data_IF_703308319007
#
_entry.id   IF_703308319007
#
_cell.length_a   1.000
_cell.length_b   1.000
_cell.length_c   1.000
_cell.angle_alpha   90.00
_cell.angle_beta   90.00
_cell.angle_gamma   90.00
#
_symmetry.space_group_name_H-M   'P 1'
#
loop_
_entity.id
_entity.type
_entity.pdbx_description
1 polymer ?
#
# COMPACT_ATOMS: atom_id res chain seq x y z
N UNK A 1 -36.38 41.71 -28.66
CA UNK A 1 -37.66 41.23 -29.15
C UNK A 1 -38.45 39.90 -28.85
N UNK A 2 -38.98 39.62 -27.53
CA UNK A 2 -40.63 39.71 -27.27
C UNK A 2 -41.18 38.71 -27.96
N UNK A 3 -41.76 37.80 -27.86
CA UNK A 3 -42.20 37.49 -26.99
C UNK A 3 -42.90 35.99 -26.95
N UNK A 4 -43.27 34.67 -26.11
CA UNK A 4 -43.92 33.37 -26.77
C UNK A 4 -45.48 33.30 -26.75
N UNK A 5 -45.93 32.58 -26.79
CA UNK A 5 -47.28 31.89 -26.56
C UNK A 5 -47.66 31.48 -25.62
N UNK A 6 -48.68 31.74 -24.80
CA UNK A 6 -49.23 30.82 -23.97
C UNK A 6 -49.73 29.43 -24.41
N UNK A 7 -50.01 28.57 -23.56
CA UNK A 7 -50.91 27.55 -23.70
C UNK A 7 -51.20 26.71 -22.54
N UNK A 8 -51.86 26.93 -21.06
CA UNK A 8 -51.85 26.23 -20.16
C UNK A 8 -52.76 25.43 -19.56
N UNK A 9 -52.89 24.30 -18.89
CA UNK A 9 -53.63 23.80 -18.54
C UNK A 9 -53.33 23.53 -16.51
N UNK A 10 -53.63 23.70 -15.92
CA UNK A 10 -53.45 23.85 -14.53
C UNK A 10 -54.29 22.68 -14.09
N UNK A 11 -53.57 21.23 -13.16
CA UNK A 11 -54.50 20.33 -12.58
C UNK A 11 -54.48 20.65 -11.10
N UNK A 12 -55.63 21.04 -10.87
CA UNK A 12 -55.80 21.79 -9.03
C UNK A 12 -55.90 20.36 -8.55
N UNK A 13 -54.75 20.01 -7.16
CA UNK A 13 -54.75 19.29 -6.43
C UNK A 13 -56.12 19.70 -5.35
N UNK A 14 -57.09 18.39 -5.43
CA UNK A 14 -58.25 17.98 -3.59
C UNK A 14 -57.74 17.20 -3.44
N UNK A 15 -57.46 17.50 -1.94
CA UNK A 15 -56.77 16.91 -0.85
C UNK A 15 -58.43 15.89 -0.36
N UNK A 16 -58.80 14.84 -0.70
CA UNK A 16 -59.81 14.07 -0.23
C UNK A 16 -59.79 13.50 1.19
N UNK A 17 -59.99 13.89 2.65
CA UNK A 17 -60.14 13.15 3.38
C UNK A 17 -61.22 12.38 3.48
N UNK A 18 -61.38 11.12 3.70
CA UNK A 18 -62.50 10.27 4.07
C UNK A 18 -61.76 9.01 4.67
N UNK A 19 -61.64 9.20 6.09
CA UNK A 19 -61.69 7.94 6.91
C UNK A 19 -63.04 7.34 7.03
N UNK A 20 -63.04 5.72 7.37
CA UNK A 20 -64.10 5.36 7.33
C UNK A 20 -64.83 4.90 8.83
N UNK A 21 -65.99 5.19 9.29
CA UNK A 21 -66.60 5.40 10.62
C UNK A 21 -66.48 4.14 11.55
N UNK A 22 -66.09 4.46 12.13
CA UNK A 22 -66.15 3.70 13.50
C UNK A 22 -67.79 3.08 13.55
N UNK A 23 -68.11 1.73 13.85
CA UNK A 23 -69.31 1.42 13.90
C UNK A 23 -69.26 0.09 14.85
N UNK A 24 -69.62 0.85 15.68
CA UNK A 24 -69.38 0.34 17.46
C UNK A 24 -70.75 -0.25 17.49
N UNK A 25 -70.66 -2.24 17.51
CA UNK A 25 -71.82 -3.10 17.82
C UNK A 25 -71.46 -3.80 18.87
N UNK A 26 -71.55 -3.94 20.52
CA UNK A 26 -71.37 -5.54 20.59
C UNK A 26 -72.72 -6.04 20.16
N UNK A 27 -72.39 -7.19 20.25
CA UNK A 27 -73.30 -8.46 20.78
C UNK A 27 -72.57 -9.75 20.63
N UNK A 28 -72.25 -10.39 21.48
CA UNK A 28 -72.76 -12.13 21.60
C UNK A 28 -72.64 -12.69 20.27
N UNK A 29 -71.52 -13.95 20.84
CA UNK A 29 -71.71 -15.62 20.92
C UNK A 29 -71.40 -15.83 19.29
N UNK A 30 -70.35 -16.94 19.64
CA UNK A 30 -69.77 -17.81 18.44
C UNK A 30 -68.33 -17.95 18.66
N UNK A 31 -68.01 -19.08 19.96
CA UNK A 31 -66.89 -19.63 19.79
C UNK A 31 -66.67 -20.55 18.28
N UNK A 32 -65.78 -19.77 17.03
CA UNK A 32 -65.55 -20.70 16.10
C UNK A 32 -63.91 -20.21 15.44
N UNK A 33 -62.76 -20.87 16.13
CA UNK A 33 -61.28 -21.02 15.90
C UNK A 33 -61.32 -20.32 14.90
N UNK A 34 -61.37 -19.33 14.20
CA UNK A 34 -60.89 -19.12 13.02
C UNK A 34 -59.45 -18.61 12.98
N UNK A 35 -58.25 -19.46 12.57
CA UNK A 35 -56.83 -19.14 12.46
C UNK A 35 -56.86 -18.05 11.72
N UNK A 36 -55.64 -17.25 12.25
CA UNK A 36 -55.49 -15.80 11.81
C UNK A 36 -55.03 -16.16 10.13
N UNK A 37 -55.39 -15.13 8.94
CA UNK A 37 -55.13 -15.55 7.66
C UNK A 37 -53.51 -15.54 7.97
N UNK A 38 -53.33 -16.30 7.42
CA UNK A 38 -51.39 -16.81 6.86
C UNK A 38 -51.62 -15.45 5.55
N UNK A 39 -50.80 -14.87 5.71
CA UNK A 39 -50.57 -14.23 4.29
C UNK A 39 -50.01 -15.03 3.42
N UNK A 40 -50.92 -15.37 1.86
CA UNK A 40 -50.62 -16.24 1.04
C UNK A 40 -49.66 -15.18 0.20
N UNK A 41 -48.72 -16.01 -0.39
CA UNK A 41 -47.61 -15.36 -1.31
C UNK A 41 -46.61 -14.60 -0.85
N UNK A 42 -45.74 -15.70 -0.02
CA UNK A 42 -44.31 -15.20 0.10
C UNK A 42 -43.83 -15.23 -1.29
N UNK A 43 -43.65 -13.50 -1.81
CA UNK A 43 -42.99 -12.63 -2.70
C UNK A 43 -41.48 -13.99 -2.18
N UNK A 44 -41.65 -15.24 -3.73
CA UNK A 44 -40.79 -16.26 -3.89
C UNK A 44 -39.30 -15.27 -4.78
N UNK A 45 -39.57 -14.54 -5.36
CA UNK A 45 -38.69 -13.63 -6.12
C UNK A 45 -38.19 -12.48 -5.04
N UNK A 46 -38.78 -11.83 -4.81
CA UNK A 46 -38.26 -10.72 -4.13
C UNK A 46 -37.26 -11.51 -2.63
N UNK A 47 -37.70 -12.53 -2.19
CA UNK A 47 -37.19 -13.00 -0.76
C UNK A 47 -35.30 -13.61 -1.37
N UNK A 48 -35.42 -14.24 -2.65
CA UNK A 48 -34.81 -14.81 -3.52
C UNK A 48 -33.50 -13.66 -3.82
N UNK A 49 -33.99 -12.63 -4.23
CA UNK A 49 -33.37 -11.01 -4.68
C UNK A 49 -32.54 -10.90 -3.28
N UNK A 50 -33.25 -10.62 -2.21
CA UNK A 50 -32.78 -9.98 -1.28
C UNK A 50 -31.88 -10.62 -0.55
N UNK A 51 -31.95 -12.63 -0.89
CA UNK A 51 -30.99 -13.44 0.20
C UNK A 51 -29.78 -13.29 -0.85
N UNK A 52 -29.66 -13.05 -2.82
CA UNK A 52 -28.60 -13.21 -3.38
C UNK A 52 -28.48 -11.64 -3.07
N UNK A 53 -28.27 -10.74 -2.75
CA UNK A 53 -27.99 -9.44 -2.77
C UNK A 53 -27.22 -9.66 -1.44
N UNK A 54 -27.83 -9.86 -0.01
CA UNK A 54 -26.78 -10.28 0.96
C UNK A 54 -25.54 -11.10 0.82
N UNK A 55 -25.94 -12.17 -0.23
CA UNK A 55 -24.67 -13.03 0.21
C UNK A 55 -23.83 -12.91 -1.05
N UNK A 56 -24.29 -11.56 -1.53
CA UNK A 56 -23.08 -10.82 -2.61
C UNK A 56 -22.30 -10.07 -1.70
N UNK A 57 -23.25 -8.95 -1.13
CA UNK A 57 -22.32 -8.32 0.35
C UNK A 57 -21.65 -9.00 1.31
N UNK A 58 -22.01 -9.77 1.66
CA UNK A 58 -21.37 -10.66 2.11
C UNK A 58 -19.77 -11.42 1.77
N UNK A 59 -19.78 -12.24 0.58
CA UNK A 59 -18.82 -12.40 -0.02
C UNK A 59 -17.81 -11.07 -0.04
N UNK A 60 -18.19 -9.94 -0.86
CA UNK A 60 -17.35 -8.61 -0.95
C UNK A 60 -16.96 -8.21 0.19
N UNK A 61 -17.70 -8.49 0.92
CA UNK A 61 -16.92 -8.08 3.06
C UNK A 61 -16.01 -8.94 3.37
N UNK A 62 -16.39 -10.09 3.00
CA UNK A 62 -15.17 -11.69 2.94
C UNK A 62 -13.66 -10.81 2.66
N UNK A 63 -14.06 -10.98 1.39
CA UNK A 63 -12.94 -10.02 0.49
C UNK A 63 -12.07 -8.86 1.24
N UNK A 64 -12.55 -7.81 1.43
CA UNK A 64 -12.32 -6.80 1.66
C UNK A 64 -11.79 -7.32 3.08
N UNK A 65 -12.04 -8.08 3.88
CA UNK A 65 -11.49 -7.86 5.02
C UNK A 65 -9.73 -8.97 5.12
N UNK A 66 -10.40 -9.78 3.95
CA UNK A 66 -9.26 -10.67 3.73
C UNK A 66 -7.97 -9.53 2.63
N UNK A 67 -8.05 -8.54 2.20
CA UNK A 67 -7.87 -7.78 1.47
C UNK A 67 -6.82 -6.61 2.44
N UNK A 68 -7.49 -6.70 3.52
CA UNK A 68 -7.34 -5.72 4.35
C UNK A 68 -6.12 -5.94 5.25
N UNK A 69 -5.91 -7.44 5.60
CA UNK A 69 -4.79 -8.31 6.12
C UNK A 69 -3.24 -8.30 5.63
N UNK A 70 -3.46 -8.34 4.09
CA UNK A 70 -2.58 -8.25 3.43
C UNK A 70 -1.53 -6.89 3.73
N UNK A 71 -2.27 -6.06 3.70
CA UNK A 71 -1.83 -4.44 3.60
C UNK A 71 -0.51 -4.54 4.74
N UNK A 72 0.75 -4.00 4.41
CA UNK A 72 0.93 -3.34 2.98
C UNK A 72 1.19 -3.76 2.23
N UNK A 73 1.22 -5.29 1.59
CA UNK A 73 1.68 -5.90 0.42
C UNK A 73 1.17 -5.83 -0.83
N UNK A 74 1.42 -4.84 -1.58
CA UNK A 74 1.19 -4.71 -3.17
C UNK A 74 1.25 -5.99 -3.93
N UNK A 75 2.12 -6.29 -3.79
CA UNK A 75 2.18 -8.02 -4.81
C UNK A 75 0.78 -8.99 -4.34
N UNK A 76 0.83 -9.18 -2.72
CA UNK A 76 0.23 -10.41 -2.10
C UNK A 76 -1.40 -9.94 -2.73
N UNK A 77 -1.74 -8.62 -2.32
CA UNK A 77 -2.70 -7.80 -2.34
C UNK A 77 -3.38 -8.49 -4.37
N UNK A 78 -2.53 -7.93 -5.59
CA UNK A 78 -2.79 -7.76 -6.48
C UNK A 78 -2.98 -9.29 -6.78
N UNK A 79 -2.06 -10.84 -6.34
CA UNK A 79 -2.56 -11.62 -6.19
C UNK A 79 -3.52 -12.47 -6.09
N UNK A 80 -4.25 -11.82 -4.97
CA UNK A 80 -5.44 -12.50 -4.45
C UNK A 80 -6.47 -11.99 -4.99
N UNK A 81 -6.62 -10.56 -5.22
CA UNK A 81 -7.55 -9.97 -6.85
C UNK A 81 -7.59 -10.81 -8.14
N UNK A 82 -6.42 -10.65 -8.77
CA UNK A 82 -6.70 -11.40 -9.86
C UNK A 82 -6.55 -13.39 -9.45
N UNK A 83 -6.13 -14.33 -8.51
CA UNK A 83 -6.98 -15.68 -8.16
C UNK A 83 -8.06 -15.67 -8.08
N UNK A 84 -8.75 -14.75 -6.83
CA UNK A 84 -10.34 -14.71 -6.67
C UNK A 84 -10.84 -14.66 -8.39
N UNK A 85 -10.62 -13.49 -9.18
CA UNK A 85 -11.38 -13.36 -10.51
C UNK A 85 -11.24 -14.14 -11.18
N UNK A 86 -10.46 -14.81 -11.22
CA UNK A 86 -10.07 -15.95 -12.13
C UNK A 86 -10.50 -17.65 -11.83
N UNK A 87 -10.65 -17.81 -10.56
CA UNK A 87 -11.53 -18.58 -9.77
C UNK A 87 -13.24 -18.32 -9.70
N UNK A 88 -13.77 -16.92 -9.77
CA UNK A 88 -14.90 -17.11 -9.85
C UNK A 88 -15.59 -16.98 -11.23
N UNK A 89 -14.65 -16.66 -12.22
CA UNK A 89 -14.61 -16.47 -13.56
C UNK A 89 -14.43 -17.98 -14.56
N UNK A 90 -14.03 -18.51 -13.77
CA UNK A 90 -13.27 -19.58 -14.66
C UNK A 90 -12.41 -19.52 -15.52
N UNK A 91 -11.37 -17.93 -15.79
CA UNK A 91 -11.19 -17.84 -17.08
C UNK A 91 -9.64 -16.65 -16.33
N UNK A 92 -8.87 -16.66 -17.57
CA UNK A 92 -7.48 -16.38 -16.87
C UNK A 92 -7.66 -14.72 -17.01
N UNK A 93 -6.83 -14.16 -15.86
CA UNK A 93 -7.02 -12.84 -15.04
C UNK A 93 -6.17 -12.07 -14.69
N UNK A 94 -5.68 -10.81 -15.09
CA UNK A 94 -4.06 -10.55 -14.64
C UNK A 94 -4.61 -8.89 -13.76
N UNK A 95 -3.77 -8.41 -12.88
CA UNK A 95 -3.64 -7.09 -11.89
C UNK A 95 -2.54 -6.57 -12.25
N UNK A 96 -2.49 -5.41 -13.21
CA UNK A 96 -1.75 -4.56 -13.34
C UNK A 96 -1.79 -3.55 -12.31
N UNK A 97 -0.68 -3.43 -11.36
CA UNK A 97 -0.96 -2.03 -10.63
C UNK A 97 0.48 -0.94 -11.15
N UNK A 98 0.11 0.11 -11.11
CA UNK A 98 1.10 1.08 -11.46
C UNK A 98 2.29 0.91 -10.69
N UNK A 99 3.48 1.26 -10.67
CA UNK A 99 4.48 1.91 -9.81
C UNK A 99 4.26 3.26 -9.12
N UNK A 100 4.90 3.73 -8.81
CA UNK A 100 5.33 5.16 -8.10
C UNK A 100 6.46 5.92 -8.88
N UNK A 101 6.42 7.13 -8.75
CA UNK A 101 7.19 8.02 -9.91
C UNK A 101 8.50 7.27 -9.72
N UNK A 102 8.95 5.83 -9.21
CA UNK A 102 10.28 5.51 -8.60
C UNK A 102 10.49 4.03 -8.74
N UNK A 103 9.37 3.57 -9.37
CA UNK A 103 9.70 2.06 -9.04
C UNK A 103 8.92 1.39 -10.22
N UNK A 104 9.24 0.16 -10.58
CA UNK A 104 8.49 -1.05 -11.29
C UNK A 104 7.19 -0.87 -11.07
N UNK A 105 5.99 -0.99 -12.01
CA UNK A 105 4.92 -1.85 -11.77
C UNK A 105 4.46 -3.07 -11.40
N UNK A 106 3.88 -4.03 -10.66
CA UNK A 106 3.55 -5.13 -10.65
C UNK A 106 2.40 -5.50 -11.19
N UNK A 107 2.62 -6.89 -11.76
CA UNK A 107 1.94 -7.60 -12.29
C UNK A 107 1.70 -8.65 -11.76
N UNK A 108 0.47 -9.34 -11.11
CA UNK A 108 0.21 -10.31 -10.61
C UNK A 108 -0.65 -10.92 -11.80
N UNK A 109 -0.83 -12.21 -12.60
CA UNK A 109 -1.41 -13.01 -13.10
C UNK A 109 -1.77 -14.18 -12.54
N UNK A 110 -3.18 -15.07 -12.87
CA UNK A 110 -3.30 -16.01 -12.55
C UNK A 110 -4.73 -16.59 -13.99
N UNK A 111 -4.05 -17.77 -14.61
CA UNK A 111 -5.08 -18.52 -15.03
C UNK A 111 -4.99 -19.98 -14.49
N UNK A 112 -6.52 -20.20 -14.06
CA UNK A 112 -7.07 -21.70 -14.01
C UNK A 112 -6.94 -22.60 -14.84
N UNK A 113 -6.12 -22.49 -16.03
CA UNK A 113 -6.00 -23.71 -16.90
C UNK A 113 -3.91 -23.79 -16.60
N UNK A 114 -3.74 -24.67 -16.08
CA UNK A 114 -1.85 -24.70 -15.80
C UNK A 114 -1.51 -25.10 -17.31
N UNK A 115 -1.81 -25.10 -18.34
CA UNK A 115 -1.04 -25.46 -19.54
C UNK A 115 -0.72 -24.50 -20.13
N UNK A 116 -1.70 -23.08 -20.06
CA UNK A 116 -1.83 -21.80 -20.89
C UNK A 116 -0.95 -20.25 -19.99
N UNK A 117 -1.04 -20.42 -18.47
CA UNK A 117 -0.93 -19.95 -17.68
C UNK A 117 0.55 -18.93 -17.80
N UNK A 118 1.90 -19.57 -18.29
CA UNK A 118 3.32 -19.48 -18.61
C UNK A 118 2.94 -18.74 -19.77
N UNK A 119 2.11 -18.73 -21.25
CA UNK A 119 1.83 -18.17 -21.89
C UNK A 119 2.00 -16.74 -21.97
N UNK A 120 0.74 -16.99 -20.95
CA UNK A 120 0.32 -15.41 -20.57
C UNK A 120 1.36 -14.23 -19.74
N UNK A 121 2.19 -15.37 -18.86
CA UNK A 121 2.81 -14.91 -17.56
C UNK A 121 4.05 -14.15 -18.64
N UNK A 122 4.47 -15.09 -19.29
CA UNK A 122 5.53 -14.47 -20.83
C UNK A 122 5.55 -13.28 -21.50
N UNK A 123 3.81 -13.31 -22.09
CA UNK A 123 3.65 -12.29 -23.22
C UNK A 123 3.19 -10.78 -21.84
N UNK A 124 2.93 -10.94 -20.89
CA UNK A 124 3.51 -9.64 -20.06
C UNK A 124 4.16 -9.15 -19.31
N UNK A 125 5.12 -10.21 -19.21
CA UNK A 125 6.38 -9.66 -18.73
C UNK A 125 7.44 -8.84 -19.84
N UNK A 126 7.32 -9.05 -20.99
CA UNK A 126 7.67 -8.38 -22.12
C UNK A 126 7.14 -6.98 -22.01
N UNK A 127 6.15 -6.93 -21.22
CA UNK A 127 5.47 -5.69 -21.42
C UNK A 127 5.68 -4.35 -20.11
N UNK A 128 6.21 -5.50 -19.12
CA UNK A 128 7.15 -4.33 -17.84
C UNK A 128 8.55 -4.10 -18.32
N UNK A 129 9.02 -4.98 -19.11
CA UNK A 129 10.39 -4.53 -19.29
C UNK A 129 10.99 -3.08 -20.48
N UNK A 130 9.99 -2.88 -21.15
CA UNK A 130 9.91 -1.72 -21.95
C UNK A 130 9.34 -0.63 -21.49
N UNK A 131 8.89 -0.72 -20.38
CA UNK A 131 8.37 0.34 -19.22
C UNK A 131 9.88 0.75 -18.34
N UNK A 132 10.62 0.39 -18.44
CA UNK A 132 11.73 0.16 -17.38
C UNK A 132 12.88 1.39 -18.28
N UNK A 133 12.94 1.13 -19.28
CA UNK A 133 14.18 1.34 -20.10
C UNK A 133 14.27 2.98 -20.84
N UNK A 134 13.32 3.45 -20.48
CA UNK A 134 12.94 4.93 -20.64
C UNK A 134 12.99 6.37 -20.02
N UNK A 135 13.38 5.89 -19.09
CA UNK A 135 13.70 7.43 -18.05
C UNK A 135 15.03 8.19 -18.07
N UNK A 136 15.37 8.12 -19.15
CA UNK A 136 16.88 8.73 -19.50
C UNK A 136 16.87 9.40 -20.85
N UNK A 137 15.98 9.98 -21.18
CA UNK A 137 15.58 11.11 -22.55
C UNK A 137 14.64 12.30 -21.97
N UNK A 138 14.69 13.10 -21.67
CA UNK A 138 14.86 14.05 -21.70
C UNK A 138 13.88 14.71 -23.05
N UNK A 139 12.68 14.18 -23.21
CA UNK A 139 11.39 14.84 -24.67
C UNK A 139 12.02 16.29 -24.24
N UNK A 140 11.95 17.37 -25.54
CA UNK A 140 11.70 18.44 -25.74
C UNK A 140 10.50 18.83 -26.22
N UNK A 141 9.24 19.70 -25.44
CA UNK A 141 8.31 19.69 -25.49
C UNK A 141 7.05 19.14 -25.32
N UNK A 142 6.79 19.16 -24.00
CA UNK A 142 5.66 19.17 -23.10
C UNK A 142 4.19 18.16 -23.64
N UNK A 143 4.95 16.90 -24.58
CA UNK A 143 4.37 15.96 -24.49
C UNK A 143 4.97 14.69 -23.32
N UNK A 144 4.83 14.98 -22.24
CA UNK A 144 5.59 13.83 -20.91
C UNK A 144 5.13 12.85 -20.94
N UNK A 145 5.85 11.60 -20.97
CA UNK A 145 5.62 10.32 -20.48
C UNK A 145 4.54 9.34 -20.64
N UNK A 146 4.89 9.32 -21.79
CA UNK A 146 3.95 8.23 -22.41
C UNK A 146 4.65 6.76 -22.97
N UNK A 147 6.00 7.09 -23.08
CA UNK A 147 6.80 6.13 -24.00
C UNK A 147 6.82 5.43 -22.58
N UNK A 148 6.77 4.43 -23.04
CA UNK A 148 7.49 2.67 -21.97
C UNK A 148 6.12 2.05 -20.77
N UNK A 149 4.70 2.79 -20.89
CA UNK A 149 3.75 2.15 -20.03
C UNK A 149 2.90 1.23 -20.75
N UNK A 150 2.53 0.50 -20.45
CA UNK A 150 1.29 -0.43 -21.43
C UNK A 150 -0.09 0.37 -22.14
N UNK A 151 -0.60 0.12 -22.58
CA UNK A 151 -1.39 0.68 -23.02
C UNK A 151 -2.93 0.39 -22.70
N UNK A 152 -2.89 -0.47 -21.74
CA UNK A 152 -4.13 -0.75 -20.98
C UNK A 152 -4.52 -0.18 -19.59
N UNK A 153 -3.10 0.71 -19.19
CA UNK A 153 -2.88 1.64 -18.18
C UNK A 153 -3.56 2.65 -18.91
N UNK A 154 -4.00 2.92 -20.01
CA UNK A 154 -4.44 3.76 -20.51
C UNK A 154 -5.93 4.07 -20.15
N UNK A 155 -6.70 3.19 -19.39
CA UNK A 155 -7.94 2.71 -19.53
C UNK A 155 -8.37 3.61 -18.28
N UNK A 156 -9.44 4.40 -18.20
CA UNK A 156 -10.26 5.46 -17.28
C UNK A 156 -11.23 4.70 -17.10
N UNK A 157 -11.97 4.27 -17.92
CA UNK A 157 -13.60 3.47 -17.55
C UNK A 157 -13.69 1.84 -18.02
N UNK A 158 -14.06 1.23 -17.11
CA UNK A 158 -14.81 -0.21 -17.61
C UNK A 158 -14.73 -0.52 -19.01
N UNK A 159 -13.87 -0.86 -19.76
CA UNK A 159 -14.00 -1.48 -21.35
C UNK A 159 -14.62 -3.00 -20.92
N UNK A 160 -15.47 -3.18 -21.79
CA UNK A 160 -15.65 -4.50 -22.12
C UNK A 160 -15.89 -5.00 -23.69
N UNK A 161 -15.50 -5.61 -24.01
CA UNK A 161 -15.38 -5.88 -25.59
C UNK A 161 -15.97 -7.60 -25.83
N UNK A 162 -16.30 -7.58 -26.43
CA UNK A 162 -17.47 -8.98 -26.63
C UNK A 162 -16.96 -9.27 -28.08
N UNK A 163 -16.29 -10.48 -28.72
CA UNK A 163 -15.46 -10.78 -29.99
C UNK A 163 -14.58 -9.51 -30.56
N UNK A 164 -13.42 -9.26 -29.60
CA UNK A 164 -12.79 -7.95 -29.76
C UNK A 164 -12.09 -8.83 -30.46
N UNK A 165 -11.84 -7.69 -32.07
CA UNK A 165 -10.70 -8.14 -33.06
C UNK A 165 -8.99 -8.46 -32.71
N UNK A 166 -8.08 -9.10 -33.02
CA UNK A 166 -7.10 -9.08 -32.70
C UNK A 166 -6.46 -7.45 -32.83
N UNK A 167 -6.54 -6.60 -33.11
CA UNK A 167 -5.71 -5.38 -33.29
C UNK A 167 -6.27 -4.35 -32.07
N UNK A 168 -7.51 -4.50 -31.65
CA UNK A 168 -8.42 -4.19 -30.07
C UNK A 168 -7.94 -5.04 -29.26
N UNK A 169 -7.64 -5.98 -28.87
CA UNK A 169 -6.76 -6.50 -27.83
C UNK A 169 -5.17 -5.77 -27.98
N UNK A 170 -4.71 -5.97 -29.49
CA UNK A 170 -3.35 -5.26 -29.16
C UNK A 170 -3.34 -4.08 -28.71
N UNK A 171 -4.17 -2.97 -28.79
CA UNK A 171 -3.97 -1.67 -29.07
C UNK A 171 -4.18 -1.51 -27.43
N UNK A 172 -5.11 -2.37 -26.74
CA UNK A 172 -5.07 -2.71 -24.98
C UNK A 172 -4.36 -3.00 -24.32
N UNK A 173 -3.75 -4.38 -24.86
CA UNK A 173 -2.42 -5.33 -24.06
C UNK A 173 -0.92 -4.63 -24.31
N UNK A 174 -0.98 -4.22 -25.65
CA UNK A 174 0.17 -4.06 -26.23
C UNK A 174 0.33 -5.27 -27.45
N UNK A 175 1.51 -5.22 -28.22
CA UNK A 175 1.90 -6.09 -29.37
C UNK A 175 2.36 -7.30 -29.25
N UNK A 176 2.88 -7.49 -28.07
CA UNK A 176 3.33 -8.57 -27.43
C UNK A 176 2.23 -9.92 -26.81
N UNK A 177 0.90 -9.10 -26.44
CA UNK A 177 -0.39 -9.91 -26.44
C UNK A 177 -0.88 -10.43 -27.39
N UNK A 178 -0.12 -10.56 -28.42
CA UNK A 178 -1.45 -10.79 -29.70
C UNK A 178 -0.52 -12.63 -30.17
N UNK A 179 0.18 -13.24 -29.71
CA UNK A 179 0.73 -14.34 -30.06
C UNK A 179 -0.23 -15.29 -28.77
N UNK A 180 -0.36 -15.02 -27.47
CA UNK A 180 -1.09 -15.51 -26.53
C UNK A 180 -2.26 -15.82 -27.14
N UNK A 181 -3.24 -14.22 -27.25
CA UNK A 181 -4.33 -14.13 -27.19
C UNK A 181 -4.95 -14.90 -28.34
N UNK A 182 -4.33 -15.33 -30.09
CA UNK A 182 -4.25 -16.25 -30.78
C UNK A 182 -4.21 -17.43 -30.42
N UNK A 183 -3.31 -17.68 -29.47
CA UNK A 183 -3.28 -19.45 -29.27
C UNK A 183 -4.29 -20.03 -28.03
N UNK A 184 -4.47 -19.03 -26.97
CA UNK A 184 -5.68 -19.25 -26.07
C UNK A 184 -7.12 -18.86 -26.68
N UNK A 185 -7.15 -18.69 -27.83
CA UNK A 185 -8.21 -18.53 -28.01
C UNK A 185 -9.24 -17.45 -27.76
N UNK A 186 -8.76 -16.52 -27.61
CA UNK A 186 -9.85 -15.82 -26.38
C UNK A 186 -10.84 -14.68 -27.45
N UNK A 187 -11.51 -15.16 -26.84
CA UNK A 187 -12.93 -14.43 -27.61
C UNK A 187 -13.48 -13.78 -26.86
N UNK A 188 -13.51 -12.64 -25.69
CA UNK A 188 -14.01 -11.51 -25.21
C UNK A 188 -13.31 -11.13 -23.97
N UNK A 189 -12.84 -9.87 -23.76
CA UNK A 189 -12.29 -9.32 -22.64
C UNK A 189 -13.17 -8.18 -22.21
N UNK A 190 -12.53 -8.40 -20.73
CA UNK A 190 -12.67 -6.70 -19.34
C UNK A 190 -11.63 -6.50 -19.47
N UNK A 191 -11.61 -4.89 -19.00
CA UNK A 191 -10.45 -4.36 -18.55
C UNK A 191 -11.24 -3.28 -17.80
N UNK A 192 -10.91 -3.47 -16.21
CA UNK A 192 -11.53 -2.97 -15.19
C UNK A 192 -10.27 -1.93 -14.25
N UNK A 193 -10.93 -0.34 -14.59
CA UNK A 193 -9.68 0.55 -14.10
C UNK A 193 -9.79 0.45 -12.17
N UNK A 194 -9.00 0.28 -11.89
CA UNK A 194 -8.29 0.34 -10.39
C UNK A 194 -8.30 1.71 -10.01
N UNK A 195 -9.05 2.38 -9.63
CA UNK A 195 -9.48 3.76 -9.37
C UNK A 195 -9.71 4.35 -7.77
N UNK A 196 -9.08 5.05 -7.66
CA UNK A 196 -9.57 5.73 -6.20
C UNK A 196 -9.91 7.37 -6.46
N UNK A 197 -10.66 8.18 -6.07
CA UNK A 197 -10.70 9.64 -6.08
C UNK A 197 -9.80 9.77 -7.46
N UNK A 198 -10.29 9.91 -8.29
CA UNK A 198 -9.95 10.32 -9.42
C UNK A 198 -8.62 9.49 -9.72
N UNK A 199 -7.86 8.96 -9.38
CA UNK A 199 -6.48 8.85 -9.44
C UNK A 199 -6.55 7.29 -9.57
N UNK A 200 -5.89 6.50 -11.00
CA UNK A 200 -5.79 5.11 -11.63
C UNK A 200 -4.33 4.57 -10.69
N UNK A 201 -4.81 3.42 -10.00
CA UNK A 201 -3.50 2.81 -9.35
C UNK A 201 -3.73 1.67 -10.18
N UNK A 202 -4.31 1.01 -11.04
CA UNK A 202 -3.80 0.13 -11.87
C UNK A 202 -5.15 -0.51 -12.75
N UNK A 203 -4.94 -1.46 -13.33
CA UNK A 203 -5.87 -2.31 -14.49
C UNK A 203 -6.42 -3.94 -14.19
N UNK A 204 -7.66 -4.04 -13.78
CA UNK A 204 -7.64 -6.07 -13.93
C UNK A 204 -8.48 -6.01 -15.21
N UNK A 205 -7.65 -6.91 -15.71
CA UNK A 205 -8.29 -7.71 -17.19
C UNK A 205 -8.48 -8.78 -16.66
N UNK A 206 -9.58 -9.35 -17.45
CA UNK A 206 -10.35 -10.58 -17.89
C UNK A 206 -10.30 -10.75 -19.42
N UNK A 207 -9.63 -12.51 -19.33
CA UNK A 207 -9.37 -13.06 -20.95
C UNK A 207 -10.26 -14.55 -20.95
N UNK A 208 -11.45 -14.00 -21.98
CA UNK A 208 -11.90 -15.27 -21.69
C UNK A 208 -11.70 -16.00 -23.18
N UNK A 209 -11.39 -17.41 -23.12
CA UNK A 209 -11.48 -18.45 -24.35
C UNK A 209 -13.05 -19.06 -24.33
N UNK A 210 -13.64 -18.30 -25.49
CA UNK A 210 -14.89 -19.20 -25.98
C UNK A 210 -16.42 -18.53 -24.98
N UNK A 211 -17.36 -17.90 -26.02
CA UNK A 211 -18.61 -17.21 -25.64
C UNK A 211 -17.95 -15.57 -24.89
N UNK A 212 -19.17 -15.09 -24.64
CA UNK A 212 -18.98 -13.48 -24.21
C UNK A 212 -18.58 -13.30 -22.27
N UNK A 213 -18.47 -12.39 -22.41
CA UNK A 213 -18.47 -11.89 -21.34
C UNK A 213 -19.81 -11.12 -20.64
N UNK A 214 -20.73 -10.79 -19.98
CA UNK A 214 -22.03 -10.04 -19.94
C UNK A 214 -21.84 -9.35 -18.93
N UNK A 215 -22.74 -8.45 -18.62
CA UNK A 215 -22.74 -6.70 -18.04
C UNK A 215 -22.69 -7.10 -16.41
N UNK A 216 -23.39 -8.46 -16.35
CA UNK A 216 -22.84 -8.98 -14.78
C UNK A 216 -21.61 -9.14 -14.25
N UNK A 217 -21.06 -10.26 -14.82
CA UNK A 217 -19.74 -10.23 -15.49
C UNK A 217 -18.93 -8.96 -15.46
N UNK A 218 -19.03 -8.13 -15.93
CA UNK A 218 -18.28 -6.35 -15.91
C UNK A 218 -18.67 -6.05 -14.74
N UNK A 219 -20.14 -5.70 -13.82
CA UNK A 219 -20.40 -5.18 -12.90
C UNK A 219 -19.51 -5.88 -12.13
N UNK A 220 -19.09 -7.32 -11.81
CA UNK A 220 -18.32 -7.87 -10.99
C UNK A 220 -16.84 -7.57 -10.98
N UNK A 221 -16.24 -7.73 -12.14
CA UNK A 221 -14.78 -7.60 -12.06
C UNK A 221 -14.79 -5.92 -11.90
N UNK A 222 -15.55 -4.88 -11.91
CA UNK A 222 -15.51 -3.73 -11.54
C UNK A 222 -15.88 -3.80 -9.79
N UNK A 223 -16.73 -4.34 -9.60
CA UNK A 223 -16.60 -4.16 -7.51
C UNK A 223 -15.30 -4.59 -7.19
N UNK A 224 -14.64 -6.08 -7.30
CA UNK A 224 -13.37 -6.14 -7.01
C UNK A 224 -12.23 -5.39 -7.46
N UNK A 225 -12.23 -4.59 -8.77
CA UNK A 225 -11.12 -3.48 -9.07
C UNK A 225 -11.09 -2.51 -8.02
N UNK A 226 -12.41 -1.90 -7.66
CA UNK A 226 -12.95 -1.22 -6.72
C UNK A 226 -12.48 -1.44 -5.47
N UNK A 227 -12.57 -2.86 -4.69
CA UNK A 227 -11.65 -3.62 -3.57
C UNK A 227 -10.28 -3.62 -3.66
N UNK A 228 -9.89 -3.90 -4.91
CA UNK A 228 -8.36 -3.75 -5.03
C UNK A 228 -7.72 -2.32 -4.80
N UNK A 229 -8.54 -1.61 -5.43
CA UNK A 229 -7.99 0.12 -5.27
C UNK A 229 -8.52 0.56 -3.84
N UNK A 230 -9.08 0.32 -2.85
CA UNK A 230 -8.88 0.52 -1.46
C UNK A 230 -7.84 0.02 -0.77
N UNK A 231 -7.26 -1.07 -1.26
CA UNK A 231 -6.54 -1.96 -0.17
C UNK A 231 -5.16 -0.96 -0.74
N UNK A 232 -5.13 -1.28 -2.12
CA UNK A 232 -3.75 -0.63 -2.83
C UNK A 232 -3.54 1.13 -2.18
N UNK A 233 -4.61 1.74 -1.98
CA UNK A 233 -4.54 2.87 -1.68
C UNK A 233 -3.97 2.90 -0.81
N UNK A 234 -4.69 1.98 0.80
CA UNK A 234 -4.37 1.82 1.81
C UNK A 234 -2.87 1.25 2.17
N UNK A 235 -2.51 0.41 1.36
CA UNK A 235 -1.20 -0.18 1.33
C UNK A 235 0.00 1.58 0.88
N UNK A 236 0.01 1.89 0.29
CA UNK A 236 0.77 3.43 -0.43
C UNK A 236 0.79 4.12 0.85
N UNK A 237 -0.71 5.04 1.83
CA UNK A 237 -0.75 5.53 2.64
C UNK A 237 0.32 4.65 4.17
N UNK A 238 -0.03 3.47 4.15
CA UNK A 238 0.97 2.67 5.19
C UNK A 238 2.30 3.32 5.15
N UNK A 239 2.72 2.97 3.85
CA UNK A 239 3.75 2.81 3.44
C UNK A 239 4.29 4.65 3.93
N UNK A 240 3.84 5.35 3.12
CA UNK A 240 4.20 6.56 3.59
C UNK A 240 4.16 7.15 4.82
N UNK A 241 3.26 6.46 6.00
CA UNK A 241 3.70 7.04 7.16
C UNK A 241 4.76 6.44 8.11
N UNK A 242 4.90 5.17 7.61
CA UNK A 242 5.98 4.46 8.30
C UNK A 242 6.88 5.28 7.54
N UNK A 243 7.48 5.47 6.68
CA UNK A 243 8.54 6.26 6.46
C UNK A 243 8.89 7.26 6.61
N UNK A 244 8.02 8.57 6.97
CA UNK A 244 7.57 10.24 7.85
C UNK A 244 8.42 9.51 9.10
N UNK A 245 7.70 8.64 9.67
CA UNK A 245 7.74 8.26 11.20
C UNK A 245 9.54 7.51 11.60
N UNK A 246 9.72 7.20 10.19
CA UNK A 246 10.89 6.51 10.57
C UNK A 246 12.35 7.76 10.50
N UNK A 247 11.74 8.27 8.95
CA UNK A 247 12.47 9.85 8.93
C UNK A 247 13.02 10.87 9.90
N UNK A 248 11.29 11.02 10.92
CA UNK A 248 11.20 11.68 12.21
C UNK A 248 11.96 11.30 13.43
N UNK A 249 12.12 9.89 13.58
CA UNK A 249 12.44 9.10 14.39
C UNK A 249 14.03 9.44 14.36
N UNK A 250 14.64 9.09 13.37
CA UNK A 250 16.02 9.69 12.53
C UNK A 250 16.41 10.86 13.23
N UNK A 251 15.65 12.33 12.78
CA UNK A 251 16.22 13.27 12.86
C UNK A 251 16.20 13.61 14.51
N UNK A 252 14.85 13.14 14.90
CA UNK A 252 15.01 13.19 16.83
C UNK A 252 16.39 12.79 17.16
N UNK A 253 16.93 11.51 17.17
CA UNK A 253 17.98 10.75 17.56
C UNK A 253 19.48 11.69 17.41
N UNK A 254 19.12 12.30 15.84
CA UNK A 254 20.40 13.15 15.70
C UNK A 254 20.23 14.71 16.89
N UNK A 255 19.04 15.01 16.65
CA UNK A 255 18.81 16.06 17.36
C UNK A 255 19.24 15.66 19.15
N UNK A 256 18.68 14.59 19.51
CA UNK A 256 18.85 14.48 20.77
C UNK A 256 20.70 14.24 21.03
N UNK A 257 21.38 13.52 19.94
CA UNK A 257 22.83 13.23 20.43
C UNK A 257 23.47 14.86 20.44
N UNK A 258 22.92 15.62 19.49
CA UNK A 258 23.48 16.86 19.79
C UNK A 258 23.30 18.00 21.14
N UNK A 259 22.62 17.95 21.13
CA UNK A 259 22.14 18.43 22.45
C UNK A 259 23.00 17.51 23.60
N UNK A 260 22.96 16.55 23.80
CA UNK A 260 23.76 16.07 25.00
C UNK A 260 25.42 16.18 24.05
N UNK A 261 25.94 16.35 23.86
CA UNK A 261 27.44 17.28 23.20
C UNK A 261 27.44 18.33 23.49
N UNK A 262 26.40 18.61 23.05
CA UNK A 262 26.32 20.90 23.57
C UNK A 262 26.30 20.95 25.18
N UNK A 263 25.38 19.97 25.77
CA UNK A 263 25.18 20.12 27.39
C UNK A 263 26.56 19.53 28.21
N UNK A 264 27.79 18.59 27.70
CA UNK A 264 28.56 18.02 27.91
C UNK A 264 29.57 19.36 27.32
N UNK A 265 29.55 20.09 26.83
CA UNK A 265 30.53 20.96 26.09
C UNK A 265 30.51 22.72 27.25
N UNK A 266 28.85 22.47 27.54
CA UNK A 266 28.88 23.66 27.87
C UNK A 266 28.79 23.88 29.99
N UNK A 267 28.78 22.25 29.95
CA UNK A 267 29.50 21.62 31.80
C UNK A 267 30.95 21.74 31.91
N UNK A 268 31.26 21.40 31.05
CA UNK A 268 33.06 21.56 30.92
C UNK A 268 33.52 23.00 30.85
N UNK A 269 32.81 24.07 30.03
CA UNK A 269 33.17 25.29 30.02
C UNK A 269 33.06 25.84 31.45
N UNK A 270 31.56 25.70 32.06
CA UNK A 270 31.60 25.95 33.31
C UNK A 270 32.64 25.88 34.25
N UNK A 271 32.93 24.46 34.61
CA UNK A 271 33.86 23.94 35.34
C UNK A 271 35.45 24.55 35.09
N UNK A 272 35.97 24.94 33.86
CA UNK A 272 36.72 25.71 33.61
C UNK A 272 37.05 27.09 34.45
N UNK A 273 35.76 27.41 33.81
CA UNK A 273 35.18 28.96 34.41
C UNK A 273 35.75 29.22 36.16
N UNK A 274 35.50 28.22 36.50
CA UNK A 274 34.94 27.94 37.92
C UNK A 274 36.49 27.86 39.19
N UNK A 275 37.58 28.21 38.11
CA UNK A 275 38.78 28.02 38.64
C UNK A 275 39.16 26.92 39.34
N UNK A 276 38.74 25.34 39.26
CA UNK A 276 39.19 24.33 39.18
C UNK A 276 40.67 23.99 38.64
N UNK A 277 41.28 23.11 40.09
CA UNK A 277 42.26 22.47 39.76
C UNK A 277 42.77 21.65 38.23
N UNK A 278 43.49 21.11 37.65
CA UNK A 278 43.79 21.22 36.01
C UNK A 278 43.48 19.65 36.26
N UNK A 279 43.40 19.08 37.27
CA UNK A 279 43.30 17.48 37.38
C UNK A 279 41.99 17.05 37.67
N UNK A 280 41.21 17.91 38.52
CA UNK A 280 39.79 17.61 38.38
C UNK A 280 38.85 17.70 36.82
N UNK A 281 39.58 19.22 36.18
CA UNK A 281 39.10 19.44 35.02
C UNK A 281 39.18 18.37 34.04
N UNK A 282 40.31 17.77 33.74
CA UNK A 282 40.95 17.18 32.75
C UNK A 282 39.76 15.48 33.34
N UNK A 283 39.88 15.11 34.81
CA UNK A 283 39.03 14.27 35.02
C UNK A 283 37.28 14.48 34.50
N UNK A 284 36.70 15.55 34.56
CA UNK A 284 35.70 16.06 34.28
C UNK A 284 35.48 15.73 32.86
N UNK A 285 36.41 15.78 32.26
CA UNK A 285 36.17 15.92 30.39
C UNK A 285 35.93 14.65 29.98
N UNK A 286 37.18 13.67 30.88
CA UNK A 286 37.53 12.45 29.99
C UNK A 286 35.78 11.78 30.34
N UNK A 287 35.09 11.45 31.64
CA UNK A 287 33.83 11.35 32.07
C UNK A 287 32.90 11.87 30.88
N UNK A 288 33.01 13.09 31.03
CA UNK A 288 31.57 13.86 30.39
C UNK A 288 31.71 13.03 28.50
N UNK A 289 33.12 12.93 28.28
CA UNK A 289 33.68 12.39 26.91
C UNK A 289 32.60 10.97 26.68
N UNK A 290 33.51 10.13 27.64
CA UNK A 290 33.34 8.86 28.15
C UNK A 290 31.98 8.73 27.64
N UNK A 291 30.63 9.51 28.53
CA UNK A 291 29.57 9.63 28.72
C UNK A 291 28.35 10.04 27.29
N UNK A 292 29.10 10.73 26.67
CA UNK A 292 28.85 11.20 25.10
C UNK A 292 28.91 10.54 24.03
N UNK A 293 30.17 9.85 24.36
CA UNK A 293 30.20 9.15 22.93
C UNK A 293 29.84 7.62 23.18
N UNK A 294 29.40 7.74 24.44
CA UNK A 294 28.60 6.40 24.59
C UNK A 294 30.41 4.50 24.78
N UNK A 295 31.14 5.53 24.92
CA UNK A 295 32.65 4.33 24.89
C UNK A 295 32.94 4.18 26.18
N UNK A 296 33.95 2.98 26.00
CA UNK A 296 33.80 2.34 27.36
C UNK A 296 34.99 2.72 28.03
N UNK A 297 35.77 3.68 27.77
CA UNK A 297 37.34 4.16 27.99
C UNK A 297 37.73 5.77 27.52
N UNK A 298 38.23 6.36 27.98
CA UNK A 298 38.74 7.77 27.74
C UNK A 298 39.83 8.20 28.64
N UNK A 299 40.31 8.56 27.84
CA UNK A 299 42.16 8.72 29.26
C UNK A 299 42.45 10.01 28.08
N UNK A 300 43.26 11.01 28.97
CA UNK A 300 44.11 12.01 28.79
C UNK A 300 45.50 11.87 29.66
N UNK A 301 46.64 11.89 28.70
CA UNK A 301 47.63 11.43 28.67
C UNK A 301 49.23 12.85 28.58
N UNK A 302 49.98 12.98 29.74
CA UNK A 302 50.91 13.85 29.01
C UNK A 302 52.04 13.21 28.57
N UNK A 303 52.59 13.93 27.64
CA UNK A 303 54.33 13.29 27.32
C UNK A 303 55.30 14.35 27.74
N UNK A 304 55.67 13.47 28.68
CA UNK A 304 57.28 13.73 28.94
C UNK A 304 58.61 13.50 27.80
N UNK A 305 58.54 14.58 27.39
CA UNK A 305 59.74 14.80 26.40
C UNK A 305 60.89 14.28 26.71
N UNK A 306 61.80 15.09 27.78
CA UNK A 306 62.43 14.40 28.02
C UNK A 306 63.03 13.02 28.51
N UNK A 307 62.09 12.48 28.97
CA UNK A 307 62.23 10.85 29.31
C UNK A 307 61.70 9.93 28.38
N UNK A 308 61.03 10.40 27.49
CA UNK A 308 60.44 9.52 26.61
C UNK A 308 59.39 8.77 27.48
N UNK A 309 58.58 9.67 28.10
CA UNK A 309 57.29 8.82 28.83
C UNK A 309 55.69 9.36 28.57
N UNK A 310 54.71 8.64 28.97
CA UNK A 310 53.71 9.00 28.56
C UNK A 310 52.82 8.58 30.04
N UNK A 311 52.40 9.70 30.94
CA UNK A 311 51.87 9.99 32.13
C UNK A 311 50.39 10.06 32.10
N UNK A 312 49.75 9.56 31.97
CA UNK A 312 48.02 9.40 32.22
C UNK A 312 47.67 10.22 33.43
N UNK A 313 47.15 11.13 32.91
CA UNK A 313 46.81 12.31 33.99
C UNK A 313 45.19 12.13 34.24
N UNK A 314 44.25 11.49 33.67
CA UNK A 314 42.83 11.64 33.88
C UNK A 314 42.31 10.26 32.85
N UNK A 315 41.24 9.83 33.24
CA UNK A 315 40.50 8.57 32.76
C UNK A 315 38.96 8.39 33.03
N UNK A 316 38.31 8.18 31.85
CA UNK A 316 37.20 7.68 32.59
C UNK A 316 36.74 6.43 32.04
N UNK A 317 36.10 4.91 32.56
CA UNK A 317 35.61 3.71 32.20
C UNK A 317 36.08 2.67 33.46
N UNK A 318 35.60 1.41 33.14
CA UNK A 318 36.20 0.40 34.49
C UNK A 318 37.15 -0.03 34.12
N UNK A 319 38.44 0.28 34.41
CA UNK A 319 39.69 -0.51 34.39
C UNK A 319 39.76 -0.29 36.45
N UNK A 320 39.54 -1.54 37.05
CA UNK A 320 39.95 -1.53 38.31
C UNK A 320 41.66 -1.75 38.51
N UNK A 321 42.39 -1.01 38.34
CA UNK A 321 43.80 -1.31 38.10
C UNK A 321 44.28 -0.16 38.07
N UNK A 322 45.43 0.63 38.81
CA UNK A 322 46.49 1.43 38.45
C UNK A 322 46.62 1.00 37.39
N UNK A 323 47.06 1.81 36.42
CA UNK A 323 47.75 1.87 35.08
C UNK A 323 49.02 2.41 35.42
N UNK A 324 50.33 1.90 36.10
CA UNK A 324 51.36 2.53 35.96
C UNK A 324 51.76 1.74 34.37
N UNK A 325 52.20 3.12 33.92
CA UNK A 325 52.85 3.65 32.35
C UNK A 325 53.47 2.45 32.43
N UNK A 326 53.56 1.52 31.31
CA UNK A 326 54.52 0.03 31.19
C UNK A 326 55.06 1.23 29.57
N UNK A 327 56.64 1.22 29.67
CA UNK A 327 57.12 1.17 28.42
C UNK A 327 56.67 1.19 27.49
N UNK A 328 56.51 1.53 26.57
CA UNK A 328 56.33 1.18 25.13
C UNK A 328 57.62 0.91 24.21
N UNK A 329 58.42 0.43 24.58
CA UNK A 329 60.11 0.62 23.59
C UNK A 329 59.90 0.58 22.58
N UNK A 330 60.64 1.51 21.17
CA UNK A 330 60.00 1.51 20.08
C UNK A 330 60.46 -0.03 19.35
N UNK A 331 59.56 -0.25 19.06
CA UNK A 331 59.28 -1.43 17.75
C UNK A 331 58.80 -2.73 18.25
N UNK A 332 56.87 -2.67 18.49
CA UNK A 332 56.26 -4.19 18.01
C UNK A 332 55.40 -3.55 17.14
N UNK A 333 55.30 -3.78 16.11
CA UNK A 333 53.74 -3.85 16.10
C UNK A 333 53.09 -5.09 15.87
N UNK A 334 51.94 -5.31 16.47
CA UNK A 334 51.14 -6.37 16.77
C UNK A 334 50.10 -6.41 17.83
N UNK A 335 48.77 -6.83 17.79
CA UNK A 335 47.91 -6.62 18.30
C UNK A 335 48.05 -8.01 19.68
N UNK A 336 47.68 -7.66 20.48
CA UNK A 336 47.62 -7.90 21.94
C UNK A 336 47.14 -9.81 22.07
N UNK A 337 47.70 -10.62 22.42
CA UNK A 337 46.97 -11.73 22.53
C UNK A 337 46.19 -11.71 24.24
N UNK A 338 45.23 -12.45 24.10
CA UNK A 338 44.56 -13.33 24.84
C UNK A 338 45.41 -13.88 25.57
N UNK A 339 45.36 -14.13 26.94
CA UNK A 339 46.25 -15.16 28.07
C UNK A 339 44.80 -15.93 28.63
N UNK A 340 44.54 -16.63 29.01
CA UNK A 340 43.92 -17.71 30.11
C UNK A 340 44.10 -17.88 31.12
N UNK A 341 44.21 -17.91 32.21
CA UNK A 341 44.30 -17.91 33.43
C UNK A 341 43.32 -17.64 34.56
#
# INVERSE_FOLDING_TARGET
MYRPTDGGRRGRCTLGRSGPPIANKRDGGGMGGAEPPVPATTDVAGYQALRGQAARMAAMAELSRELASLVPDVEAVASIVARRTAESLHDACFLHVAGDDSGAGTIAVHDPRPQEGAGLTAALASVIEVAEVTEDEEAPDGAGAQAGRPPVLSTLRRVWLPEPRPEEIEALLGPHSSGYVREAGITSLIAAPVMIRGRRLGVLVCLRAGGAYNAADAAYVQELADRAALALDNGRLFAAATNELAERRRAEADLRARAVQQAAVAELSQRALARVEPTELMQAATAAVAGALAVPMVGVAETDLARAELILRAGAGRAHGRAHARRAGPGVSGPPGHDHG
#
